data_IF_612631108724
#
_entry.id   IF_612631108724
#
_cell.length_a   1.000
_cell.length_b   1.000
_cell.length_c   1.000
_cell.angle_alpha   90.00
_cell.angle_beta   90.00
_cell.angle_gamma   90.00
#
_symmetry.space_group_name_H-M   'P 1'
#
loop_
_entity.id
_entity.type
_entity.pdbx_description
1 polymer ?
#
# COMPACT_ATOMS: atom_id res chain seq x y z
N UNK A 1 8.46 -12.68 -2.43
CA UNK A 1 9.32 -11.34 -3.51
C UNK A 1 7.44 -10.76 -3.87
N UNK A 2 6.97 -9.75 -2.90
CA UNK A 2 5.44 -9.29 -3.28
C UNK A 2 5.84 -8.17 -1.68
N UNK A 3 5.80 -6.73 -2.18
CA UNK A 3 5.80 -5.72 -1.21
C UNK A 3 6.45 -4.57 -1.21
N UNK A 4 5.92 -3.36 -0.63
CA UNK A 4 6.72 -2.12 -1.40
C UNK A 4 8.57 -2.01 -0.97
N UNK A 5 9.33 -1.61 -1.67
CA UNK A 5 10.49 -1.21 -0.34
C UNK A 5 10.75 -0.91 0.35
N UNK A 6 11.06 -1.16 1.62
CA UNK A 6 11.55 -0.53 2.77
C UNK A 6 11.96 0.97 2.34
N UNK A 7 13.15 1.44 1.44
CA UNK A 7 13.17 2.46 0.93
C UNK A 7 11.95 3.42 0.04
N UNK A 8 11.12 3.12 -0.57
CA UNK A 8 10.12 3.98 -0.34
C UNK A 8 9.87 4.85 0.34
N UNK A 9 9.40 4.57 1.42
CA UNK A 9 8.88 4.69 2.67
C UNK A 9 10.27 6.50 3.00
N UNK A 10 11.38 6.12 2.78
CA UNK A 10 12.77 6.29 3.36
C UNK A 10 13.02 7.85 2.37
N UNK A 11 12.70 7.68 1.14
CA UNK A 11 12.83 8.30 0.01
C UNK A 11 11.56 8.98 -0.01
N UNK A 12 10.23 9.01 0.34
CA UNK A 12 9.07 9.93 0.37
C UNK A 12 10.03 10.95 1.57
N UNK A 13 10.34 10.56 2.62
CA UNK A 13 10.41 11.16 3.93
C UNK A 13 11.56 12.38 2.68
N UNK A 14 12.30 11.65 2.07
CA UNK A 14 13.96 12.35 1.51
C UNK A 14 13.34 13.54 0.55
N UNK A 15 12.49 12.75 0.13
CA UNK A 15 11.80 13.89 -0.77
C UNK A 15 11.33 15.21 0.04
N UNK A 16 10.12 14.96 1.02
CA UNK A 16 9.41 15.65 1.56
C UNK A 16 10.33 16.87 2.68
N UNK A 17 11.57 16.26 2.59
CA UNK A 17 12.83 16.77 3.56
C UNK A 17 13.53 18.05 2.60
N UNK A 18 13.66 17.33 1.54
CA UNK A 18 14.03 18.23 0.58
C UNK A 18 13.26 19.19 -0.08
N UNK A 19 12.33 19.46 0.47
CA UNK A 19 11.13 20.49 0.02
C UNK A 19 10.21 20.51 -1.36
N UNK A 20 10.06 19.13 -1.74
CA UNK A 20 9.25 18.60 -2.57
C UNK A 20 7.24 18.35 -1.48
N UNK A 21 6.37 19.41 -2.15
CA UNK A 21 5.19 19.61 -1.59
C UNK A 21 4.22 18.44 -2.32
N UNK A 22 4.34 17.42 -2.89
CA UNK A 22 3.95 16.41 -3.94
C UNK A 22 5.06 15.24 -3.91
N UNK A 23 4.74 14.12 -3.41
CA UNK A 23 5.14 12.98 -3.72
C UNK A 23 4.23 11.81 -4.07
N UNK A 24 4.24 11.22 -5.44
CA UNK A 24 3.51 10.40 -5.94
C UNK A 24 4.80 8.90 -5.68
N UNK A 25 3.83 8.01 -5.30
CA UNK A 25 3.91 6.44 -4.98
C UNK A 25 3.62 5.67 -5.73
N UNK A 26 4.19 4.89 -7.08
CA UNK A 26 3.53 3.96 -7.64
C UNK A 26 3.90 2.83 -7.63
N UNK A 27 3.15 1.93 -7.92
CA UNK A 27 3.15 0.10 -7.65
C UNK A 27 3.49 -0.32 -9.06
N UNK A 28 4.35 -1.17 -8.92
CA UNK A 28 4.76 -2.12 -10.33
C UNK A 28 3.87 -3.46 -10.20
N UNK A 29 2.85 -4.05 -10.52
CA UNK A 29 2.34 -5.19 -11.00
C UNK A 29 1.12 -5.33 -10.10
N UNK A 30 0.74 -6.49 -10.12
CA UNK A 30 -0.07 -6.95 -9.07
C UNK A 30 -0.67 -7.85 -8.09
N UNK A 31 -0.48 -7.61 -7.00
CA UNK A 31 0.22 -8.35 -5.84
C UNK A 31 -0.30 -8.35 -4.29
N UNK A 32 0.29 -8.10 -3.07
CA UNK A 32 -0.40 -7.73 -1.83
C UNK A 32 0.45 -6.06 -1.07
N UNK A 33 0.81 -5.58 -2.44
CA UNK A 33 1.70 -4.14 -2.13
C UNK A 33 0.77 -3.11 -2.00
N UNK A 34 -0.12 -3.05 -2.66
CA UNK A 34 -1.83 -2.29 -2.78
C UNK A 34 -2.13 -1.72 -1.19
N UNK A 35 -2.48 -2.52 -0.44
CA UNK A 35 -2.36 -2.62 1.16
C UNK A 35 -1.49 -1.94 1.79
N UNK A 36 -0.10 -2.22 1.41
CA UNK A 36 1.31 -1.23 1.83
C UNK A 36 1.26 0.25 1.43
N UNK A 37 0.78 0.19 0.15
CA UNK A 37 0.68 1.63 -0.56
C UNK A 37 -0.43 2.56 0.36
N UNK A 38 -1.57 1.88 0.96
CA UNK A 38 -2.54 2.95 1.20
C UNK A 38 -2.09 3.07 2.66
N UNK A 39 -0.87 2.82 3.62
CA UNK A 39 -0.51 2.48 4.52
C UNK A 39 0.73 3.45 4.56
N UNK A 40 1.07 4.09 3.79
CA UNK A 40 2.10 4.98 4.02
C UNK A 40 1.93 6.09 2.84
N UNK A 41 0.89 6.63 2.05
CA UNK A 41 0.22 7.79 1.63
C UNK A 41 -0.58 8.42 2.18
N UNK A 42 -0.98 9.65 2.25
CA UNK A 42 -2.21 10.20 2.15
C UNK A 42 -3.41 10.02 1.37
N UNK A 43 -3.33 10.02 0.17
CA UNK A 43 -4.16 9.65 -0.60
C UNK A 43 -4.27 8.57 -1.66
N UNK A 44 -5.28 7.55 -1.93
CA UNK A 44 -4.54 6.38 -2.84
C UNK A 44 -5.80 6.75 -3.81
N UNK A 45 -4.56 6.61 -5.62
CA UNK A 45 -5.29 6.87 -6.37
C UNK A 45 -5.62 5.35 -7.34
N UNK A 46 -6.65 5.03 -7.56
CA UNK A 46 -6.87 3.47 -8.10
C UNK A 46 -6.78 3.74 -10.11
N UNK A 47 -5.92 3.64 -10.51
CA UNK A 47 -6.47 3.80 -12.25
C UNK A 47 -6.41 2.58 -12.75
N UNK A 48 -7.47 2.42 -13.37
CA UNK A 48 -8.50 1.41 -13.92
C UNK A 48 -8.27 2.36 -15.85
N UNK A 49 -8.43 0.50 -16.58
CA UNK A 49 -8.57 0.63 -17.98
C UNK A 49 -9.90 0.21 -18.44
N UNK A 50 -10.30 1.02 -19.36
CA UNK A 50 -11.72 0.51 -20.06
C UNK A 50 -11.75 -0.82 -20.38
N UNK A 51 -10.55 -1.27 -21.05
CA UNK A 51 -10.22 -2.68 -22.19
C UNK A 51 -9.08 -3.77 -20.90
N UNK A 52 -8.74 -3.43 -19.78
CA UNK A 52 -8.06 -4.28 -19.11
C UNK A 52 -8.30 -5.41 -18.35
N UNK A 53 -9.44 -6.34 -19.02
CA UNK A 53 -10.17 -7.48 -18.71
C UNK A 53 -10.12 -7.49 -16.92
N UNK A 54 -10.25 -6.27 -16.52
CA UNK A 54 -10.65 -6.45 -15.06
C UNK A 54 -12.30 -6.24 -14.97
N UNK A 55 -12.61 -7.13 -14.80
CA UNK A 55 -14.08 -7.68 -14.79
C UNK A 55 -14.26 -6.87 -13.34
N UNK A 56 -15.28 -6.59 -13.10
CA UNK A 56 -15.65 -6.12 -11.40
C UNK A 56 -15.41 -7.48 -10.86
N UNK A 57 -15.83 -8.44 -11.32
CA UNK A 57 -16.25 -9.69 -10.60
C UNK A 57 -14.18 -10.27 -10.57
N UNK A 58 -13.33 -9.91 -11.22
CA UNK A 58 -12.23 -9.86 -11.07
C UNK A 58 -11.21 -9.42 -10.45
N UNK A 59 -11.41 -8.11 -10.06
CA UNK A 59 -11.04 -6.55 -9.43
C UNK A 59 -11.35 -7.19 -7.76
N UNK A 60 -10.18 -7.62 -7.14
CA UNK A 60 -10.18 -8.09 -5.61
C UNK A 60 -10.73 -6.86 -4.63
N UNK A 61 -12.22 -7.11 -4.30
CA UNK A 61 -12.77 -6.23 -3.39
C UNK A 61 -11.88 -5.66 -2.04
N UNK A 62 -10.41 -6.09 -1.82
CA UNK A 62 -9.67 -5.15 -0.96
C UNK A 62 -9.19 -3.90 -2.14
N UNK A 63 -8.96 -3.91 -3.10
CA UNK A 63 -8.51 -2.62 -3.96
C UNK A 63 -9.38 -1.35 -3.32
N UNK A 64 -10.48 -1.69 -3.94
CA UNK A 64 -11.55 -0.12 -4.05
C UNK A 64 -11.91 -0.18 -2.46
N UNK A 65 -11.94 -1.02 -1.73
CA UNK A 65 -11.98 -0.86 -0.53
C UNK A 65 -10.96 0.50 -0.02
N UNK A 66 -9.68 0.77 -0.32
CA UNK A 66 -8.58 1.20 -0.58
C UNK A 66 -8.23 2.25 -1.00
N UNK A 67 -9.50 2.36 -2.19
CA UNK A 67 -9.32 3.89 -2.90
C UNK A 67 -9.96 5.16 -2.30
N UNK A 68 -9.13 6.09 -2.11
CA UNK A 68 -9.99 7.49 -1.99
C UNK A 68 -10.56 8.07 -3.12
N UNK A 69 -9.46 8.02 -3.97
CA UNK A 69 -10.22 8.01 -5.65
C UNK A 69 -10.09 7.31 -6.55
N UNK A 70 -10.77 7.14 -7.92
CA UNK A 70 -10.59 6.19 -8.65
C UNK A 70 -10.76 6.76 -10.14
N UNK A 71 -10.02 6.36 -10.91
CA UNK A 71 -9.87 7.29 -12.29
C UNK A 71 -9.97 6.40 -13.05
N UNK A 72 -11.00 6.00 -14.17
CA UNK A 72 -10.98 5.16 -15.62
C UNK A 72 -10.17 6.27 -16.34
N UNK A 73 -8.89 5.70 -17.24
CA UNK A 73 -8.12 6.21 -17.86
C UNK A 73 -8.51 5.73 -19.35
N UNK A 74 -7.91 6.30 -20.21
CA UNK A 74 -8.09 6.07 -21.77
C UNK A 74 -10.02 6.11 -21.95
N UNK A 75 -10.37 7.10 -21.31
CA UNK A 75 -11.71 7.66 -21.58
C UNK A 75 -11.92 8.29 -22.81
N UNK A 76 -11.27 8.02 -24.39
CA UNK A 76 -11.33 8.72 -25.19
C UNK A 76 -11.69 7.44 -26.45
N UNK A 77 -11.76 8.32 -27.81
CA UNK A 77 -11.86 7.38 -29.18
C UNK A 77 -13.11 6.13 -28.35
N UNK A 78 -12.62 5.30 -29.21
CA UNK A 78 -13.61 4.05 -29.20
C UNK A 78 -13.77 3.40 -28.25
N UNK A 79 -12.61 3.92 -26.69
CA UNK A 79 -13.36 3.41 -25.37
C UNK A 79 -13.87 4.21 -24.61
N UNK A 80 -14.10 5.18 -25.03
CA UNK A 80 -15.29 6.23 -24.49
C UNK A 80 -16.56 5.81 -23.39
N UNK A 81 -17.40 4.86 -24.60
CA UNK A 81 -18.16 4.27 -24.02
C UNK A 81 -18.56 3.33 -22.69
N UNK A 82 -17.34 2.61 -23.24
CA UNK A 82 -17.23 1.36 -22.15
C UNK A 82 -16.68 1.79 -21.13
N UNK A 83 -16.06 3.36 -20.93
CA UNK A 83 -15.02 4.21 -20.15
C UNK A 83 -16.24 4.42 -18.82
N UNK A 84 -17.36 5.25 -19.61
CA UNK A 84 -18.35 5.42 -19.36
C UNK A 84 -19.09 4.60 -18.83
N UNK A 85 -19.42 3.12 -18.84
CA UNK A 85 -19.70 2.06 -18.10
C UNK A 85 -19.08 1.64 -17.04
N UNK A 86 -18.57 1.51 -16.90
CA UNK A 86 -17.57 1.24 -15.91
C UNK A 86 -17.08 1.94 -14.88
N UNK A 87 -17.47 3.49 -15.00
CA UNK A 87 -17.25 4.49 -13.63
C UNK A 87 -18.55 4.38 -13.28
N UNK A 88 -19.74 4.19 -14.33
CA UNK A 88 -21.21 3.96 -13.69
C UNK A 88 -21.23 2.38 -12.61
N UNK A 89 -20.40 1.48 -12.77
CA UNK A 89 -20.64 0.48 -12.62
C UNK A 89 -19.46 0.71 -11.06
N UNK A 90 -18.51 1.09 -11.32
CA UNK A 90 -17.69 1.73 -10.28
C UNK A 90 -17.96 2.29 -9.07
N UNK A 91 -19.37 3.04 -9.70
CA UNK A 91 -20.07 4.53 -8.62
C UNK A 91 -21.17 3.96 -7.88
N UNK A 92 -21.70 2.77 -8.91
CA UNK A 92 -22.56 2.23 -8.10
C UNK A 92 -21.94 1.23 -6.96
N UNK A 93 -20.65 0.00 -7.09
CA UNK A 93 -20.26 -0.24 -6.53
C UNK A 93 -19.79 0.53 -5.17
N UNK A 94 -19.06 1.74 -5.19
CA UNK A 94 -18.95 2.49 -3.78
C UNK A 94 -19.59 2.89 -3.52
N UNK A 95 -20.74 3.26 -3.60
CA UNK A 95 -22.25 4.08 -2.93
C UNK A 95 -22.82 2.69 -2.48
N UNK A 96 -22.34 1.76 -2.35
CA UNK A 96 -23.46 0.42 -1.38
C UNK A 96 -22.05 -0.12 -0.22
N UNK A 97 -20.48 0.20 -0.36
CA UNK A 97 -19.72 0.29 0.61
C UNK A 97 -19.93 1.39 1.76
N UNK A 98 -19.45 0.78 3.27
CA UNK A 98 -19.52 2.19 3.97
C UNK A 98 -18.38 2.88 4.00
N UNK A 99 -18.11 3.80 3.86
CA UNK A 99 -17.17 5.06 3.09
C UNK A 99 -16.29 5.29 4.82
N UNK A 100 -15.03 4.77 4.32
CA UNK A 100 -13.90 4.74 5.07
C UNK A 100 -13.70 6.15 5.88
N UNK A 101 -14.33 7.40 5.40
CA UNK A 101 -14.23 9.17 5.80
C UNK A 101 -16.01 9.28 6.16
N UNK A 102 -16.37 10.08 7.27
CA UNK A 102 -17.89 9.94 7.20
C UNK A 102 -18.00 11.66 6.43
N UNK A 103 -17.25 12.19 6.16
CA UNK A 103 -16.96 13.43 4.91
C UNK A 103 -16.72 13.01 3.74
N UNK A 104 -16.45 11.54 3.54
CA UNK A 104 -15.58 11.38 1.96
C UNK A 104 -16.47 9.66 1.46
N UNK A 105 -16.86 10.07 0.14
CA UNK A 105 -17.24 8.72 0.07
C UNK A 105 -16.59 8.78 -2.02
N UNK A 106 -15.68 7.88 -1.43
CA UNK A 106 -14.83 7.97 -2.98
C UNK A 106 -15.40 7.55 -4.26
N UNK A 107 -14.32 8.91 -5.15
CA UNK A 107 -15.24 9.59 -6.48
C UNK A 107 -14.85 8.41 -7.43
N UNK A 108 -15.53 8.25 -8.73
CA UNK A 108 -15.04 7.70 -10.17
C UNK A 108 -14.92 8.91 -10.95
N UNK A 109 -13.69 8.91 -11.44
CA UNK A 109 -13.98 10.03 -12.23
C UNK A 109 -13.17 9.31 -13.89
N UNK A 110 -13.48 9.99 -15.16
CA UNK A 110 -13.03 9.49 -16.14
C UNK A 110 -11.68 10.41 -16.63
N UNK A 111 -10.45 10.12 -17.46
CA UNK A 111 -9.83 10.77 -17.60
C UNK A 111 -9.09 9.99 -19.31
N UNK A 112 -8.51 10.37 -19.85
CA UNK A 112 -7.50 10.49 -20.83
C UNK A 112 -6.34 11.19 -20.62
N UNK A 113 -5.05 10.09 -20.27
CA UNK A 113 -3.53 10.58 -20.55
C UNK A 113 -2.96 10.84 -21.82
N UNK A 114 -3.88 10.74 -23.06
CA UNK A 114 -3.60 10.39 -24.60
C UNK A 114 -4.25 11.43 -25.56
N UNK A 115 -4.98 12.51 -24.85
CA UNK A 115 -6.03 13.07 -25.62
C UNK A 115 -5.05 14.41 -26.06
N UNK A 116 -4.55 14.76 -26.97
CA UNK A 116 -3.93 15.78 -27.54
C UNK A 116 -3.76 17.12 -27.33
N UNK A 117 -2.41 17.47 -26.50
CA UNK A 117 -2.57 18.79 -25.93
C UNK A 117 -2.12 19.83 -27.61
N UNK A 118 -2.78 20.58 -26.91
CA UNK A 118 -2.20 21.67 -27.82
C UNK A 118 -0.72 22.26 -27.39
N UNK A 119 -0.34 22.25 -26.67
CA UNK A 119 0.96 22.38 -26.24
C UNK A 119 1.58 20.98 -24.84
N UNK A 120 2.85 20.90 -25.17
CA UNK A 120 3.73 20.22 -23.95
C UNK A 120 3.26 20.00 -22.64
N UNK A 121 2.85 21.38 -22.22
CA UNK A 121 2.62 21.11 -20.52
C UNK A 121 1.04 21.46 -20.30
N UNK A 122 0.11 21.34 -21.50
CA UNK A 122 -1.12 21.58 -21.27
C UNK A 122 -2.16 20.44 -20.74
N UNK A 123 -2.09 20.47 -19.20
CA UNK A 123 -2.73 18.98 -18.68
C UNK A 123 -3.91 18.95 -18.99
N UNK A 124 -4.57 17.66 -19.71
CA UNK A 124 -5.79 17.74 -20.04
C UNK A 124 -6.99 18.00 -18.50
N UNK A 125 -8.08 18.80 -18.85
CA UNK A 125 -8.91 18.72 -17.93
C UNK A 125 -9.87 17.67 -17.11
N UNK A 126 -9.70 16.83 -17.77
CA UNK A 126 -9.78 15.27 -16.89
C UNK A 126 -9.00 15.13 -16.23
N UNK A 127 -7.66 15.14 -16.31
CA UNK A 127 -6.87 14.69 -15.20
C UNK A 127 -6.43 15.65 -13.96
N UNK A 128 -7.09 17.16 -14.60
CA UNK A 128 -6.89 18.54 -13.33
C UNK A 128 -8.54 17.75 -12.52
N UNK A 129 -9.48 17.62 -13.00
CA UNK A 129 -10.37 17.34 -12.28
C UNK A 129 -9.74 15.80 -11.45
N UNK A 130 -9.44 15.09 -11.91
CA UNK A 130 -8.77 14.20 -11.06
C UNK A 130 -7.68 14.86 -9.79
N UNK A 131 -6.98 15.45 -10.04
CA UNK A 131 -6.03 16.39 -9.30
C UNK A 131 -6.92 17.12 -8.13
N UNK A 132 -7.81 17.96 -8.78
CA UNK A 132 -8.68 18.91 -8.03
C UNK A 132 -9.51 17.81 -6.94
N UNK A 133 -10.04 16.79 -6.97
CA UNK A 133 -10.64 15.53 -6.33
C UNK A 133 -10.15 14.96 -4.84
N UNK A 134 -8.40 14.87 -5.60
CA UNK A 134 -7.38 14.23 -4.40
C UNK A 134 -7.02 15.91 -3.54
N UNK A 135 -7.04 16.87 -4.22
CA UNK A 135 -6.64 17.71 -3.04
C UNK A 135 -7.72 18.20 -1.87
N UNK A 136 -9.18 17.77 -2.96
CA UNK A 136 -10.69 17.72 -1.83
C UNK A 136 -10.33 16.79 -0.71
N UNK A 137 -9.85 15.90 -0.79
CA UNK A 137 -10.13 14.47 -0.19
C UNK A 137 -9.04 14.84 0.80
N UNK A 138 -7.55 15.38 0.15
CA UNK A 138 -7.06 16.01 1.42
C UNK A 138 -7.12 17.41 2.19
N UNK A 139 -7.84 18.09 1.71
CA UNK A 139 -8.46 19.47 2.85
C UNK A 139 -9.34 18.53 3.78
N UNK A 140 -10.55 17.57 3.45
CA UNK A 140 -11.36 16.84 3.97
C UNK A 140 -10.29 16.13 5.23
N UNK A 141 -9.14 15.61 4.72
CA UNK A 141 -8.64 15.09 5.85
C UNK A 141 -7.78 15.49 6.93
N UNK A 142 -7.31 17.03 6.25
CA UNK A 142 -6.98 18.11 7.26
C UNK A 142 -7.69 18.66 8.01
N UNK A 143 -8.94 19.30 7.42
CA UNK A 143 -10.33 19.69 7.95
C UNK A 143 -11.08 18.81 9.34
N UNK A 144 -10.82 17.94 9.08
CA UNK A 144 -11.19 16.84 10.12
C UNK A 144 -10.19 16.19 11.09
N UNK A 145 -9.35 17.01 10.94
CA UNK A 145 -8.24 16.40 12.10
C UNK A 145 -7.79 15.00 11.99
N UNK A 146 -7.81 14.22 11.09
CA UNK A 146 -7.71 12.96 10.59
C UNK A 146 -6.64 12.84 10.02
N UNK A 147 -6.16 13.81 9.24
CA UNK A 147 -4.64 13.81 8.39
C UNK A 147 -3.37 13.35 9.33
N UNK A 148 -2.89 14.14 10.56
CA UNK A 148 -2.11 13.97 11.27
C UNK A 148 -2.13 12.63 12.30
N UNK A 149 -3.94 12.31 12.68
CA UNK A 149 -3.83 11.34 13.14
C UNK A 149 -3.04 10.18 12.40
N UNK A 150 -3.78 9.99 11.23
CA UNK A 150 -3.24 8.54 9.86
C UNK A 150 -1.67 8.86 9.97
N UNK A 151 -1.00 9.82 9.70
CA UNK A 151 0.58 10.19 9.65
C UNK A 151 0.74 9.40 10.51
N UNK A 152 0.73 9.83 12.03
CA UNK A 152 1.32 9.06 13.59
C UNK A 152 1.03 7.60 13.31
N UNK A 153 0.16 7.08 13.16
CA UNK A 153 -0.49 5.40 13.33
C UNK A 153 0.48 5.19 11.82
N UNK A 154 0.90 5.57 10.86
CA UNK A 154 0.92 5.12 9.58
C UNK A 154 2.50 5.11 10.03
N UNK A 155 3.26 6.01 10.49
CA UNK A 155 4.77 6.12 10.84
C UNK A 155 5.40 4.93 11.95
N UNK A 156 4.11 4.76 13.22
CA UNK A 156 4.21 3.40 14.02
C UNK A 156 4.49 2.24 13.54
N UNK A 157 3.16 1.96 12.41
CA UNK A 157 2.86 0.95 11.67
C UNK A 157 4.61 0.33 10.74
N UNK A 158 5.11 1.38 10.27
CA UNK A 158 6.53 1.58 9.28
C UNK A 158 7.15 1.51 10.14
N UNK A 159 7.41 2.02 11.84
CA UNK A 159 8.20 1.62 12.50
C UNK A 159 8.39 -0.06 13.14
N UNK A 160 6.98 -0.47 13.45
CA UNK A 160 7.25 -1.74 13.69
C UNK A 160 7.37 -3.06 12.55
N UNK A 161 7.38 -2.68 11.22
CA UNK A 161 7.75 -3.49 10.35
C UNK A 161 8.83 -3.33 9.91
N UNK A 162 10.01 -2.04 10.52
CA UNK A 162 11.11 -2.18 10.26
C UNK A 162 11.61 -2.97 11.53
N UNK A 163 11.05 -3.10 12.60
CA UNK A 163 11.54 -4.18 14.21
C UNK A 163 11.42 -5.67 13.78
N UNK A 164 10.15 -5.54 12.92
CA UNK A 164 10.24 -7.21 12.56
C UNK A 164 11.31 -7.68 11.34
N UNK A 165 11.88 -7.05 10.54
CA UNK A 165 12.63 -6.91 9.67
C UNK A 165 14.14 -7.38 10.22
N UNK A 166 14.44 -6.22 10.91
CA UNK A 166 15.52 -6.27 11.57
C UNK A 166 15.85 -7.67 12.24
N UNK A 167 14.76 -7.71 13.10
CA UNK A 167 15.20 -8.96 13.80
C UNK A 167 15.25 -10.35 12.91
N UNK A 168 14.30 -10.71 11.88
CA UNK A 168 14.15 -11.68 11.11
C UNK A 168 15.78 -11.41 10.16
N UNK A 169 16.52 -10.33 10.32
CA UNK A 169 17.65 -10.36 9.57
C UNK A 169 18.85 -11.29 10.17
N UNK A 170 19.08 -11.23 11.06
CA UNK A 170 19.62 -11.76 12.55
C UNK A 170 19.60 -12.69 11.99
N UNK A 171 18.05 -13.57 12.59
CA UNK A 171 17.87 -14.92 12.17
C UNK A 171 18.02 -15.12 10.90
N UNK A 172 18.10 -14.54 9.77
CA UNK A 172 18.97 -15.14 8.66
C UNK A 172 20.37 -14.85 8.15
N UNK A 173 20.91 -14.19 8.94
CA UNK A 173 22.29 -13.88 9.06
C UNK A 173 23.10 -13.86 10.68
N UNK A 174 22.63 -15.50 11.10
CA UNK A 174 22.91 -15.07 12.53
C UNK A 174 24.41 -15.50 13.20
N UNK A 175 24.87 -15.46 13.88
CA UNK A 175 26.26 -15.16 14.42
C UNK A 175 26.44 -16.49 14.91
N UNK A 176 27.98 -17.03 15.42
CA UNK A 176 28.80 -17.94 15.50
C UNK A 176 27.63 -18.93 16.74
N UNK A 177 27.27 -18.55 17.93
CA UNK A 177 26.46 -19.16 18.60
C UNK A 177 25.09 -19.59 18.14
N UNK A 178 24.00 -18.45 18.40
CA UNK A 178 23.36 -18.72 17.42
C UNK A 178 22.92 -19.63 16.54
N UNK A 179 24.10 -19.56 15.16
CA UNK A 179 23.88 -20.65 14.52
C UNK A 179 24.39 -22.17 14.72
N UNK A 180 24.78 -22.12 16.20
CA UNK A 180 25.16 -23.34 16.82
C UNK A 180 24.21 -24.19 17.39
N UNK A 181 22.97 -23.00 17.92
CA UNK A 181 22.01 -23.09 18.69
C UNK A 181 20.61 -23.65 17.40
N UNK A 182 20.84 -22.93 16.83
CA UNK A 182 19.71 -23.11 15.30
C UNK A 182 19.99 -24.99 15.28
N UNK A 183 21.17 -24.83 14.97
CA UNK A 183 21.58 -26.19 14.67
C UNK A 183 21.07 -27.97 15.86
N UNK A 184 21.70 -27.38 16.65
CA UNK A 184 21.36 -28.14 18.19
C UNK A 184 20.06 -28.53 18.24
N UNK A 185 18.77 -27.03 18.07
CA UNK A 185 17.27 -26.99 17.90
C UNK A 185 17.21 -28.17 16.63
N UNK A 186 17.04 -27.98 15.75
CA UNK A 186 17.08 -28.60 14.51
C UNK A 186 16.97 -29.97 14.58
N UNK A 187 18.42 -30.59 15.45
CA UNK A 187 19.00 -32.15 15.53
C UNK A 187 17.62 -32.84 16.41
N UNK A 188 17.01 -31.67 17.58
CA UNK A 188 16.75 -32.38 18.87
C UNK A 188 15.29 -32.18 17.73
N UNK A 189 14.63 -31.69 17.11
CA UNK A 189 13.16 -31.52 16.88
C UNK A 189 13.35 -32.87 15.86
N UNK A 190 14.37 -32.98 15.17
CA UNK A 190 14.51 -34.26 14.22
C UNK A 190 14.56 -35.34 14.61
N UNK A 191 14.60 -35.51 15.71
CA UNK A 191 14.86 -36.52 16.54
C UNK A 191 13.40 -36.44 17.27
N UNK A 192 12.32 -36.00 17.28
CA UNK A 192 11.43 -35.83 17.82
C UNK A 192 11.73 -35.45 19.74
N UNK A 193 12.60 -35.25 20.41
CA UNK A 193 13.53 -34.94 21.68
C UNK A 193 12.25 -33.48 22.24
N UNK A 194 11.69 -32.78 21.61
CA UNK A 194 11.60 -31.12 21.68
C UNK A 194 10.48 -30.78 20.80
N UNK A 195 9.41 -30.60 20.68
CA UNK A 195 8.47 -29.96 20.18
C UNK A 195 8.66 -28.16 19.63
N UNK A 196 8.53 -28.56 18.27
CA UNK A 196 8.58 -27.08 17.35
C UNK A 196 8.67 -26.17 17.93
N UNK A 197 7.81 -25.62 19.25
CA UNK A 197 7.05 -24.70 19.68
C UNK A 197 8.46 -24.44 20.74
N UNK A 198 8.85 -25.05 21.42
CA UNK A 198 10.03 -24.81 22.64
C UNK A 198 11.45 -24.77 21.66
N UNK A 199 11.81 -25.57 20.30
CA UNK A 199 12.37 -24.93 19.51
C UNK A 199 12.90 -23.67 19.08
N UNK A 200 11.29 -22.97 18.94
CA UNK A 200 11.20 -21.91 18.39
C UNK A 200 11.60 -20.97 19.63
N UNK A 201 11.06 -20.90 20.67
CA UNK A 201 11.53 -20.63 22.23
C UNK A 201 13.06 -20.22 22.72
N UNK A 202 13.77 -21.62 22.32
CA UNK A 202 14.56 -22.20 22.62
C UNK A 202 16.28 -20.83 21.53
N UNK A 203 15.31 -20.88 20.07
CA UNK A 203 16.52 -19.74 19.25
C UNK A 203 16.06 -18.37 19.84
N UNK A 204 14.77 -17.92 20.06
CA UNK A 204 14.53 -16.42 20.30
C UNK A 204 15.00 -16.41 21.77
N UNK A 205 15.49 -17.32 22.47
CA UNK A 205 15.67 -16.80 23.93
C UNK A 205 17.61 -16.18 23.44
N UNK A 206 18.42 -17.59 22.45
CA UNK A 206 18.77 -17.41 22.33
C UNK A 206 19.99 -15.95 21.82
N UNK A 207 19.10 -15.54 20.52
CA UNK A 207 18.89 -14.27 20.15
C UNK A 207 18.92 -13.02 21.00
N UNK A 208 17.96 -13.32 22.08
CA UNK A 208 18.00 -11.85 23.23
C UNK A 208 18.88 -12.19 24.04
N UNK A 209 19.64 -12.83 23.87
CA UNK A 209 20.86 -13.87 24.89
C UNK A 209 20.31 -13.24 26.51
N UNK A 210 19.20 -13.99 26.57
CA UNK A 210 18.50 -14.49 27.84
C UNK A 210 18.39 -15.85 27.91
N UNK A 211 18.57 -16.50 29.22
CA UNK A 211 18.91 -17.81 28.90
C UNK A 211 17.36 -18.17 28.90
N UNK A 212 16.79 -19.48 28.10
CA UNK A 212 15.25 -19.55 28.65
C UNK A 212 15.10 -20.27 29.90
N UNK A 213 14.06 -19.86 30.43
CA UNK A 213 13.29 -20.46 31.50
C UNK A 213 13.13 -21.63 31.40
N UNK A 214 13.36 -22.75 31.66
CA UNK A 214 12.82 -23.99 31.66
C UNK A 214 13.43 -24.62 32.75
#
# INVERSE_FOLDING_TARGET
>A
LGGIAVSTAETAFLCEAAGYEVTIVETVGVGQSEVQVAEMVDAVLLLLSPAGGDDIQGMKKGIVEHADVIAINKSDGDLSSQARRIASDYQHAVNILHPKYPFWTPKVLRCSSLRKQSTKYEVDSTIREVWNTIQEFHDGLQNSGVLEKRRVFQRDKLMWAEVQREVLSLINHPDEDLSSEIKRVSKSIAKNKILPRHGARAIVSALIGHEPHW
#
